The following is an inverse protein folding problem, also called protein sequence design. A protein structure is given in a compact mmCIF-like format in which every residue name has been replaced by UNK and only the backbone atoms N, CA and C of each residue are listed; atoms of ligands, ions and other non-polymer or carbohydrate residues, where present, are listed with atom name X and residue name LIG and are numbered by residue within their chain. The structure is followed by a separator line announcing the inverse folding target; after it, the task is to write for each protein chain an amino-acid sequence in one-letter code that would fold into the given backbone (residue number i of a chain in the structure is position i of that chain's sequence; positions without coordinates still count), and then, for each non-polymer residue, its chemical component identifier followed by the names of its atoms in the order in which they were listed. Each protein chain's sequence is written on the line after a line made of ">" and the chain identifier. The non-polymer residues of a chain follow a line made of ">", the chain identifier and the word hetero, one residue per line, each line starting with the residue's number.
data_IF_702174840580
#
_entry.id   IF_702174840580
#
_cell.length_a   1.000
_cell.length_b   1.000
_cell.length_c   1.000
_cell.angle_alpha   90.00
_cell.angle_beta   90.00
_cell.angle_gamma   90.00
#
_symmetry.space_group_name_H-M   'P 1'
#
loop_
_entity.id
_entity.type
_entity.pdbx_description
1 polymer ?
#
# COMPACT_ATOMS: atom_id res chain seq x y z
N UNK A 1 -1.88 -8.48 4.97
CA UNK A 1 -1.65 -8.05 6.18
C UNK A 1 -2.96 -7.43 6.67
N UNK A 2 -2.86 -6.33 5.70
CA UNK A 2 -3.85 -4.53 6.13
C UNK A 2 -4.99 -4.99 6.25
N UNK A 3 -5.26 -5.78 4.68
CA UNK A 3 -6.83 -6.11 4.52
C UNK A 3 -7.45 -7.25 5.64
N UNK A 4 -6.56 -7.86 6.30
CA UNK A 4 -6.73 -8.64 6.92
C UNK A 4 -7.40 -7.70 8.38
N UNK A 5 -6.39 -7.28 8.92
CA UNK A 5 -6.67 -5.97 9.92
C UNK A 5 -8.07 -5.27 9.63
N UNK A 6 -8.28 -5.01 8.57
CA UNK A 6 -9.90 -4.64 8.27
C UNK A 6 -10.88 -5.06 8.46
N UNK A 7 -10.46 -6.50 8.15
CA UNK A 7 -11.79 -7.46 7.81
C UNK A 7 -12.03 -7.59 9.44
N UNK A 8 -10.90 -7.87 10.64
CA UNK A 8 -11.40 -7.74 12.05
C UNK A 8 -11.51 -6.89 12.30
N UNK A 9 -11.20 -5.64 12.20
CA UNK A 9 -11.68 -4.35 12.74
C UNK A 9 -13.22 -4.01 12.73
N UNK A 10 -14.07 -4.83 11.33
CA UNK A 10 -14.84 -4.25 10.64
C UNK A 10 -16.05 -5.68 11.16
N UNK A 11 -15.96 -6.80 10.81
CA UNK A 11 -16.27 -7.88 10.83
C UNK A 11 -16.79 -8.20 12.24
N UNK A 12 -15.81 -8.12 12.76
CA UNK A 12 -15.31 -9.23 14.14
C UNK A 12 -15.66 -7.81 15.27
N UNK A 13 -16.01 -6.51 14.97
CA UNK A 13 -16.12 -5.49 15.86
C UNK A 13 -17.16 -6.28 17.43
N UNK A 14 -16.50 -6.02 18.61
CA UNK A 14 -16.84 -6.43 19.89
C UNK A 14 -16.47 -7.68 20.31
N UNK A 15 -16.15 -8.50 19.31
CA UNK A 15 -15.33 -10.15 19.81
C UNK A 15 -14.19 -10.49 19.96
N UNK A 16 -13.60 -11.34 20.62
CA UNK A 16 -12.33 -11.66 21.30
C UNK A 16 -11.10 -11.44 20.17
N UNK A 17 -11.30 -11.48 18.57
CA UNK A 17 -10.40 -11.10 17.60
C UNK A 17 -9.98 -9.90 18.03
N UNK A 18 -10.70 -9.01 18.60
CA UNK A 18 -9.97 -7.74 18.99
C UNK A 18 -8.29 -7.59 19.70
N UNK A 19 -7.61 -8.74 19.78
CA UNK A 19 -7.03 -8.97 20.56
C UNK A 19 -5.92 -8.98 19.10
N UNK A 20 -5.93 -9.35 18.11
CA UNK A 20 -5.59 -9.46 17.01
C UNK A 20 -5.23 -7.77 16.12
N UNK A 21 -6.02 -6.85 16.63
CA UNK A 21 -5.60 -5.28 16.62
C UNK A 21 -5.22 -4.33 16.77
N UNK A 22 -4.08 -5.04 17.99
CA UNK A 22 -3.15 -4.61 18.97
C UNK A 22 -1.96 -4.51 18.40
N UNK A 23 -1.26 -2.75 18.48
CA UNK A 23 -0.09 -2.27 18.01
C UNK A 23 0.96 -3.41 17.72
N UNK A 24 1.03 -4.49 19.25
CA UNK A 24 1.93 -5.16 19.29
C UNK A 24 1.95 -6.23 17.89
N UNK A 25 1.40 -6.93 17.59
CA UNK A 25 0.51 -7.74 16.17
C UNK A 25 0.74 -6.85 15.64
N UNK A 26 0.00 -5.92 15.01
CA UNK A 26 0.49 -5.07 14.15
C UNK A 26 2.29 -5.01 13.30
N UNK A 27 2.90 -4.37 14.75
CA UNK A 27 4.54 -4.35 14.45
C UNK A 27 5.17 -5.82 14.33
N UNK A 28 4.74 -6.98 15.02
CA UNK A 28 5.15 -8.16 14.88
C UNK A 28 4.51 -8.70 13.21
N UNK A 29 3.62 -8.77 12.66
CA UNK A 29 3.26 -8.74 11.68
C UNK A 29 3.77 -7.82 10.85
N UNK A 30 4.54 -7.21 10.62
CA UNK A 30 5.50 -5.74 9.82
C UNK A 30 6.57 -6.80 9.89
N UNK A 31 7.35 -6.85 10.71
CA UNK A 31 8.95 -7.50 10.86
C UNK A 31 8.91 -8.72 10.60
N UNK A 32 7.82 -9.68 10.90
CA UNK A 32 7.42 -10.63 9.47
C UNK A 32 7.38 -10.51 7.89
N UNK A 33 7.10 -9.20 7.73
CA UNK A 33 6.74 -9.05 6.45
C UNK A 33 8.45 -8.58 5.34
N UNK A 34 8.89 -7.90 6.72
CA UNK A 34 10.42 -7.22 6.07
C UNK A 34 11.04 -8.65 6.36
N UNK A 35 11.28 -9.10 7.19
CA UNK A 35 12.49 -10.85 7.23
C UNK A 35 11.77 -11.30 5.70
N UNK A 36 10.84 -11.58 5.82
CA UNK A 36 10.02 -12.53 4.55
C UNK A 36 10.77 -12.09 2.98
N UNK A 37 10.52 -10.56 3.25
CA UNK A 37 10.90 -9.90 1.78
C UNK A 37 12.36 -10.11 1.57
N UNK A 38 13.36 -9.71 3.11
CA UNK A 38 14.89 -9.85 2.73
C UNK A 38 14.93 -11.02 2.50
N UNK A 39 14.72 -12.13 3.11
CA UNK A 39 14.94 -13.73 2.81
C UNK A 39 14.35 -14.05 1.28
N UNK A 40 13.49 -13.59 0.64
CA UNK A 40 13.26 -13.55 -0.82
C UNK A 40 14.16 -13.02 -2.13
N UNK A 41 14.50 -11.87 -1.29
CA UNK A 41 15.86 -10.56 -2.19
C UNK A 41 17.28 -11.51 -2.16
N UNK A 42 17.22 -12.19 -0.79
CA UNK A 42 18.63 -12.67 -0.71
C UNK A 42 18.53 -14.03 -1.38
N UNK A 43 17.73 -14.60 -1.55
CA UNK A 43 17.56 -16.20 -2.19
C UNK A 43 17.32 -15.36 -3.79
N UNK A 44 16.81 -14.47 -4.63
CA UNK A 44 16.76 -14.19 -5.72
C UNK A 44 18.07 -13.71 -6.16
N UNK A 45 18.90 -12.64 -5.41
CA UNK A 45 20.40 -12.75 -5.65
C UNK A 45 21.76 -13.36 -5.20
N UNK A 46 21.93 -14.12 -4.61
CA UNK A 46 22.62 -15.09 -4.22
C UNK A 46 21.92 -16.68 -4.32
N UNK A 47 23.10 -17.34 -4.83
CA UNK A 47 24.72 -17.18 -5.36
C UNK A 47 24.96 -16.68 -6.79
N UNK A 48 24.00 -17.22 -7.63
CA UNK A 48 23.73 -16.27 -9.06
C UNK A 48 22.18 -15.75 -9.09
N UNK A 49 22.53 -14.39 -9.25
CA UNK A 49 21.30 -13.43 -9.40
C UNK A 49 20.51 -13.84 -10.43
N UNK A 50 19.46 -14.11 -10.01
CA UNK A 50 17.95 -14.47 -11.02
C UNK A 50 17.45 -13.01 -11.78
N UNK A 51 18.02 -11.55 -11.41
CA UNK A 51 17.49 -10.36 -11.87
C UNK A 51 18.61 -10.11 -12.05
N UNK A 52 18.78 -8.95 -13.62
CA UNK A 52 20.11 -8.32 -14.06
C UNK A 52 19.07 -7.72 -15.43
N UNK A 53 20.35 -6.97 -15.26
CA UNK A 53 20.39 -5.67 -16.82
C UNK A 53 19.51 -6.72 -17.76
N UNK A 54 18.74 -6.24 -18.74
CA UNK A 54 17.96 -6.38 -19.50
C UNK A 54 17.88 -5.83 -20.96
N UNK A 55 19.13 -5.68 -21.83
CA UNK A 55 19.06 -4.39 -22.58
C UNK A 55 18.13 -4.53 -23.99
N UNK A 56 17.39 -5.67 -24.33
CA UNK A 56 16.17 -5.96 -25.26
C UNK A 56 15.35 -5.32 -24.80
N UNK A 57 14.86 -5.36 -23.17
CA UNK A 57 13.86 -4.57 -22.75
C UNK A 57 13.84 -3.40 -22.02
N UNK A 58 14.83 -2.37 -22.46
CA UNK A 58 15.69 -1.76 -21.13
C UNK A 58 15.18 -1.52 -20.11
N UNK A 59 15.42 -2.51 -19.17
CA UNK A 59 15.14 -2.75 -18.31
C UNK A 59 15.76 -3.79 -17.14
N UNK A 60 15.77 -3.21 -15.59
CA UNK A 60 16.29 -4.68 -14.84
C UNK A 60 15.05 -5.55 -14.77
N UNK A 61 15.59 -7.06 -15.35
CA UNK A 61 14.36 -8.09 -15.09
C UNK A 61 14.90 -9.18 -15.09
N UNK A 62 14.46 -10.32 -14.78
CA UNK A 62 14.56 -11.85 -14.57
C UNK A 62 15.62 -11.99 -16.66
N UNK A 63 16.67 -12.87 -15.63
CA UNK A 63 17.35 -13.40 -16.86
C UNK A 63 16.91 -14.28 -17.06
N UNK A 64 16.77 -14.55 -18.66
CA UNK A 64 15.92 -15.72 -19.16
C UNK A 64 16.87 -16.76 -18.99
N UNK A 65 16.12 -18.10 -18.37
CA UNK A 65 16.69 -19.08 -17.66
C UNK A 65 16.46 -19.79 -19.21
N UNK A 66 17.31 -19.65 -20.70
CA UNK A 66 17.31 -20.87 -21.85
C UNK A 66 18.79 -21.90 -21.16
N UNK A 67 18.19 -22.92 -20.21
CA UNK A 67 18.67 -24.25 -19.78
C UNK A 67 18.46 -24.25 -18.39
N UNK A 68 16.90 -24.18 -18.20
CA UNK A 68 16.88 -25.46 -17.17
C UNK A 68 17.09 -25.42 -15.76
N UNK A 69 17.43 -24.44 -14.98
CA UNK A 69 17.51 -24.83 -13.76
C UNK A 69 16.42 -25.01 -13.07
N UNK A 70 16.32 -25.97 -12.27
CA UNK A 70 15.27 -26.32 -11.11
C UNK A 70 14.73 -25.29 -10.08
N UNK A 71 15.75 -24.79 -9.62
CA UNK A 71 16.35 -23.74 -8.38
C UNK A 71 15.30 -22.27 -9.54
N UNK A 72 15.91 -21.81 -9.78
CA UNK A 72 14.52 -20.76 -10.27
C UNK A 72 13.54 -20.67 -10.92
N UNK A 73 12.60 -21.74 -11.14
CA UNK A 73 11.34 -22.04 -11.62
C UNK A 73 10.53 -22.36 -10.09
N UNK A 74 11.42 -22.84 -9.34
CA UNK A 74 11.03 -23.19 -8.41
C UNK A 74 11.08 -21.85 -7.32
N UNK A 75 12.17 -21.05 -7.73
CA UNK A 75 11.98 -19.58 -6.41
C UNK A 75 10.18 -18.59 -7.03
N UNK A 76 10.64 -19.04 -8.54
CA UNK A 76 9.46 -18.23 -8.98
C UNK A 76 8.12 -18.82 -8.98
N UNK A 77 7.86 -19.99 -8.91
CA UNK A 77 6.27 -20.46 -8.63
C UNK A 77 6.68 -20.25 -7.25
N UNK A 78 7.46 -20.54 -6.41
CA UNK A 78 6.99 -20.26 -4.85
C UNK A 78 6.64 -18.47 -4.70
N UNK A 79 7.03 -17.49 -5.04
CA UNK A 79 6.77 -15.89 -5.11
C UNK A 79 5.33 -15.75 -5.76
N UNK A 80 5.08 -16.57 -6.70
CA UNK A 80 3.96 -16.56 -7.37
C UNK A 80 2.90 -17.13 -6.32
N UNK A 81 2.52 -18.28 -5.80
CA UNK A 81 2.03 -19.20 -4.87
C UNK A 81 1.82 -18.28 -3.74
N UNK A 82 2.93 -17.47 -3.37
CA UNK A 82 2.58 -16.23 -2.40
C UNK A 82 2.05 -15.56 -2.27
N UNK A 83 2.03 -15.17 -3.74
CA UNK A 83 1.18 -13.84 -4.46
C UNK A 83 -0.51 -14.10 -4.28
N UNK A 84 -0.84 -15.37 -5.38
CA UNK A 84 -1.92 -15.94 -5.16
C UNK A 84 -2.43 -15.81 -3.91
N UNK A 85 -1.88 -16.79 -2.59
CA UNK A 85 -2.44 -16.64 -1.45
C UNK A 85 -2.68 -15.38 -0.98
N UNK A 86 -1.68 -14.42 -1.05
CA UNK A 86 -2.04 -12.97 -0.78
C UNK A 86 -2.99 -12.40 -1.20
N UNK A 87 -3.54 -12.28 -2.50
CA UNK A 87 -4.58 -12.19 -3.53
C UNK A 87 -5.75 -12.62 -3.01
N UNK A 88 -6.08 -13.92 -2.74
CA UNK A 88 -7.07 -14.95 -2.08
C UNK A 88 -7.75 -14.47 -0.93
N UNK A 89 -6.35 -14.06 0.18
CA UNK A 89 -6.68 -13.75 1.67
C UNK A 89 -7.29 -12.29 1.23
N UNK A 90 -6.93 -11.22 0.55
CA UNK A 90 -7.20 -10.28 0.57
C UNK A 90 -8.56 -10.23 0.03
N UNK A 91 -8.54 -11.17 -1.34
CA UNK A 91 -10.42 -11.17 -1.55
C UNK A 91 -11.79 -10.90 -0.80
N UNK A 92 -11.34 -12.30 0.20
CA UNK A 92 -12.02 -12.79 0.70
C UNK A 92 -12.71 -11.74 2.22
N UNK A 93 -11.42 -11.35 2.65
CA UNK A 93 -11.25 -10.33 3.76
C UNK A 93 -12.36 -9.26 2.56
N UNK A 94 -11.94 -8.65 1.94
CA UNK A 94 -12.84 -7.52 1.83
C UNK A 94 -14.22 -7.96 1.14
N UNK A 95 -14.66 -9.01 0.89
CA UNK A 95 -16.04 -9.75 0.60
C UNK A 95 -16.76 -9.97 1.48
N UNK A 96 -16.54 -10.23 2.89
CA UNK A 96 -16.51 -10.38 4.29
C UNK A 96 -17.12 -8.70 4.47
N UNK A 97 -15.94 -7.99 4.56
CA UNK A 97 -16.40 -6.90 4.85
C UNK A 97 -17.90 -6.05 4.09
N UNK A 98 -17.47 -6.38 2.93
CA UNK A 98 -18.43 -5.81 1.70
C UNK A 98 -19.90 -6.80 2.33
N UNK A 99 -20.11 -7.52 2.31
CA UNK A 99 -21.33 -8.13 3.21
C UNK A 99 -21.57 -7.71 4.41
N UNK A 100 -21.05 -7.57 5.07
CA UNK A 100 -21.07 -6.76 6.44
C UNK A 100 -21.61 -5.61 6.55
N UNK A 101 -21.17 -4.65 5.60
CA UNK A 101 -21.53 -3.43 4.85
C UNK A 101 -23.13 -3.36 4.77
N UNK A 102 -23.58 -4.38 3.83
CA UNK A 102 -24.56 -4.44 2.94
C UNK A 102 -25.63 -5.50 4.16
N UNK A 103 -25.60 -5.82 5.56
CA UNK A 103 -26.04 -5.74 6.19
C UNK A 103 -26.27 -5.12 7.25
N UNK A 104 -25.51 -4.14 7.71
CA UNK A 104 -25.47 -3.08 8.42
C UNK A 104 -26.70 -1.71 7.49
N UNK A 105 -26.62 -1.77 6.10
CA UNK A 105 -26.91 -0.68 5.16
C UNK A 105 -28.79 -1.17 5.34
N UNK A 106 -28.77 -2.77 5.26
CA UNK A 106 -30.23 -3.00 5.88
C UNK A 106 -30.66 -3.32 6.94
N UNK A 107 -30.20 -2.88 8.18
CA UNK A 107 -30.66 -2.63 9.44
C UNK A 107 -30.88 -1.21 9.77
N UNK A 108 -30.14 -0.52 9.54
CA UNK A 108 -30.66 1.09 9.38
C UNK A 108 -31.34 1.31 8.32
N UNK A 109 -31.90 1.25 6.99
CA UNK A 109 -32.74 1.56 6.47
C UNK A 109 -34.35 0.46 7.28
N UNK A 110 -34.11 -0.58 8.08
CA UNK A 110 -35.17 -1.04 8.98
C UNK A 110 -35.22 -0.72 10.55
N UNK A 111 -34.28 1.30 10.44
CA UNK A 111 -34.33 1.67 11.65
C UNK A 111 -33.95 1.07 13.05
N UNK A 112 -33.17 0.18 13.19
CA UNK A 112 -32.47 -0.75 14.28
C UNK A 112 -31.28 -0.19 14.06
N UNK A 113 -30.99 0.46 13.88
CA UNK A 113 -28.87 1.39 14.13
C UNK A 113 -29.09 2.97 14.26
N UNK A 114 -28.43 3.25 15.20
CA UNK A 114 -28.25 4.88 15.51
C UNK A 114 -26.93 5.05 14.03
N UNK A 115 -27.21 6.56 13.71
CA UNK A 115 -26.91 6.76 12.65
C UNK A 115 -24.98 7.28 12.21
N UNK A 116 -24.84 7.64 13.42
CA UNK A 116 -24.25 8.05 14.06
C UNK A 116 -22.42 6.86 14.09
N UNK A 117 -23.09 5.75 13.96
CA UNK A 117 -22.29 4.37 14.11
C UNK A 117 -22.09 3.61 12.61
N UNK A 118 -23.18 3.94 11.74
CA UNK A 118 -23.58 3.66 10.55
C UNK A 118 -22.77 4.44 10.04
N UNK A 119 -22.53 5.85 10.12
CA UNK A 119 -21.43 6.66 9.44
C UNK A 119 -20.10 6.86 9.44
N UNK A 120 -19.42 6.24 10.09
CA UNK A 120 -18.04 5.55 11.00
C UNK A 120 -17.57 4.37 10.20
N UNK A 121 -18.50 3.49 10.39
CA UNK A 121 -18.65 2.27 9.55
C UNK A 121 -18.26 2.56 7.99
N UNK A 122 -19.01 2.91 7.13
CA UNK A 122 -19.56 3.83 5.73
C UNK A 122 -17.99 4.19 5.80
N UNK A 123 -17.38 4.86 6.38
CA UNK A 123 -15.98 5.89 6.50
C UNK A 123 -15.10 4.97 6.57
N UNK A 124 -14.74 4.19 7.50
CA UNK A 124 -13.77 2.78 7.54
C UNK A 124 -13.92 1.60 6.29
N UNK A 125 -15.27 1.38 5.60
CA UNK A 125 -15.17 0.47 4.82
C UNK A 125 -14.83 1.33 3.37
N UNK A 126 -15.23 2.80 3.26
CA UNK A 126 -14.73 3.38 2.01
C UNK A 126 -12.98 3.26 2.00
N UNK A 127 -12.47 3.58 3.19
CA UNK A 127 -11.01 2.85 3.68
C UNK A 127 -10.84 2.07 2.87
N UNK A 128 -11.38 0.54 3.59
CA UNK A 128 -10.79 -0.58 2.93
C UNK A 128 -10.95 -0.59 1.32
N UNK A 129 -11.89 -0.47 0.43
CA UNK A 129 -11.00 -0.07 -0.70
C UNK A 129 -10.48 0.11 -1.33
N UNK A 130 -10.17 1.82 -0.67
CA UNK A 130 -9.03 2.83 -1.36
C UNK A 130 -7.44 1.99 -0.75
N UNK A 131 -7.80 0.47 -0.40
CA UNK A 131 -6.00 -0.01 -0.39
C UNK A 131 -6.47 -1.69 -0.55
N UNK A 132 -7.93 -1.83 -0.69
CA UNK A 132 -7.80 -3.16 -1.73
C UNK A 132 -7.71 -2.95 -3.28
N UNK A 133 -8.29 -1.75 -3.95
CA UNK A 133 -7.86 -1.68 -5.13
C UNK A 133 -6.25 -1.53 -5.83
N UNK A 134 -6.01 -0.82 -4.59
CA UNK A 134 -4.24 -0.72 -5.37
C UNK A 134 -3.51 -1.75 -4.81
N UNK A 135 -3.79 -2.48 -3.85
CA UNK A 135 -3.17 -4.14 -3.47
C UNK A 135 -3.47 -4.93 -4.70
N UNK A 136 -4.73 -5.32 -4.33
CA UNK A 136 -5.22 -5.72 -6.17
C UNK A 136 -4.29 -5.67 -7.29
N UNK A 137 -4.59 -4.24 -7.70
CA UNK A 137 -3.39 -3.71 -8.98
C UNK A 137 -2.15 -4.08 -8.77
N UNK A 138 -1.31 -3.81 -7.83
CA UNK A 138 0.12 -4.11 -7.74
C UNK A 138 0.20 -5.21 -7.09
N UNK A 139 -0.54 -6.11 -6.64
CA UNK A 139 -0.17 -7.48 -6.76
C UNK A 139 -0.61 -8.60 -7.54
N UNK A 140 -1.41 -8.20 -8.52
CA UNK A 140 -1.54 -8.30 -9.83
C UNK A 140 -0.62 -8.49 -10.72
N UNK A 141 -0.07 -6.94 -11.19
CA UNK A 141 1.24 -6.21 -11.60
C UNK A 141 2.15 -7.19 -10.93
N UNK A 142 2.51 -7.07 -10.20
CA UNK A 142 3.36 -7.97 -9.69
C UNK A 142 3.93 -9.46 -9.74
N UNK A 143 2.52 -10.02 -9.69
CA UNK A 143 2.30 -11.10 -10.71
C UNK A 143 2.83 -11.35 -11.86
N UNK A 144 1.87 -10.92 -12.64
CA UNK A 144 2.41 -10.38 -14.04
C UNK A 144 4.22 -10.12 -14.27
N UNK A 145 4.80 -9.60 -13.25
CA UNK A 145 6.36 -9.32 -13.30
C UNK A 145 6.70 -10.80 -13.52
N UNK A 146 6.06 -11.09 -12.16
CA UNK A 146 7.02 -12.43 -12.14
C UNK A 146 7.22 -13.26 -12.69
N UNK A 147 5.55 -13.72 -13.29
CA UNK A 147 5.99 -14.86 -14.88
C UNK A 147 6.57 -14.54 -16.10
N UNK A 148 6.81 -13.33 -16.21
CA UNK A 148 7.61 -12.84 -17.13
C UNK A 148 8.45 -13.74 -17.44
N UNK A 149 9.20 -14.49 -17.21
CA UNK A 149 10.28 -15.73 -17.60
C UNK A 149 9.82 -16.88 -18.63
N UNK A 150 8.32 -17.20 -18.07
CA UNK A 150 7.32 -18.33 -18.87
C UNK A 150 6.85 -17.40 -19.78
N UNK A 151 6.55 -16.04 -20.06
CA UNK A 151 5.91 -15.94 -21.24
C UNK A 151 6.82 -14.64 -21.85
N UNK A 152 8.25 -14.73 -21.58
CA UNK A 152 8.89 -13.98 -22.55
C UNK A 152 9.21 -15.11 -24.41
N UNK A 153 8.34 -15.88 -24.51
CA UNK A 153 8.40 -15.99 -25.70
C UNK A 153 6.91 -15.92 -26.37
N UNK A 154 5.83 -15.78 -25.60
CA UNK A 154 4.74 -15.30 -26.35
C UNK A 154 4.88 -13.29 -26.38
N UNK A 155 5.53 -12.94 -25.69
CA UNK A 155 5.11 -11.19 -25.65
C UNK A 155 5.82 -10.68 -26.63
N UNK A 156 5.94 -9.90 -27.58
CA UNK A 156 7.24 -9.27 -27.89
C UNK A 156 7.66 -8.04 -27.17
N UNK A 157 8.83 -7.37 -27.29
CA UNK A 157 9.64 -6.81 -26.28
C UNK A 157 8.68 -5.60 -25.49
N UNK A 158 8.08 -4.49 -26.66
CA UNK A 158 7.14 -3.92 -26.50
C UNK A 158 6.54 -4.17 -25.42
N UNK A 159 5.51 -5.04 -25.61
CA UNK A 159 4.47 -5.62 -24.82
C UNK A 159 4.90 -6.01 -23.25
N UNK A 160 6.32 -6.42 -22.96
CA UNK A 160 7.40 -6.49 -21.73
C UNK A 160 7.70 -5.44 -21.42
N UNK A 161 8.37 -4.67 -22.01
CA UNK A 161 8.37 -3.02 -21.69
C UNK A 161 6.58 -2.36 -20.77
N UNK A 162 5.98 -2.79 -21.40
CA UNK A 162 4.63 -1.74 -21.42
C UNK A 162 4.10 -2.47 -20.07
N UNK A 163 4.33 -3.78 -19.63
CA UNK A 163 4.23 -4.82 -18.69
C UNK A 163 4.83 -3.85 -17.31
N UNK A 164 5.95 -3.70 -17.82
CA UNK A 164 7.37 -3.32 -16.62
C UNK A 164 6.70 -2.05 -16.14
N UNK A 165 6.17 -0.98 -17.15
CA UNK A 165 6.04 0.65 -17.00
C UNK A 165 4.72 0.03 -16.33
N UNK A 166 3.56 -0.75 -16.21
CA UNK A 166 2.56 -0.98 -15.41
C UNK A 166 3.21 -1.39 -13.59
N UNK A 167 3.51 -2.13 -13.85
CA UNK A 167 4.38 -2.85 -12.38
C UNK A 167 4.98 -1.39 -11.88
N UNK A 168 5.76 -0.76 -12.17
CA UNK A 168 6.35 0.62 -11.51
C UNK A 168 5.16 1.80 -11.18
N UNK A 169 4.69 1.91 -12.11
CA UNK A 169 3.16 2.73 -11.62
C UNK A 169 2.31 2.35 -10.94
N UNK A 170 2.31 1.02 -10.56
CA UNK A 170 1.35 0.58 -9.53
C UNK A 170 1.73 0.96 -7.93
N UNK A 171 3.32 0.83 -7.78
CA UNK A 171 3.91 1.14 -6.79
C UNK A 171 3.78 2.06 -6.00
N UNK A 172 3.45 3.28 -6.94
CA UNK A 172 3.24 4.91 -6.72
C UNK A 172 1.67 5.23 -6.54
N UNK A 173 0.51 4.53 -6.73
CA UNK A 173 -0.05 4.59 -7.11
C UNK A 173 -1.19 4.73 -5.60
N UNK A 174 -0.44 3.79 -4.30
CA UNK A 174 -0.67 3.92 -3.12
C UNK A 174 -1.45 5.82 -2.66
N UNK A 175 0.26 6.21 -2.29
CA UNK A 175 0.03 7.55 -1.65
C UNK A 175 -1.25 8.47 -2.47
N UNK A 176 -1.38 8.41 -3.60
CA UNK A 176 -2.63 9.15 -4.68
C UNK A 176 -4.18 8.70 -4.02
N UNK A 177 -4.12 7.56 -3.53
CA UNK A 177 -5.59 6.84 -3.30
C UNK A 177 -5.79 7.48 -2.29
N UNK A 178 -4.81 7.49 -1.25
CA UNK A 178 -4.55 8.46 0.02
C UNK A 178 -5.37 9.63 -0.03
N UNK A 179 -4.37 10.32 -1.33
CA UNK A 179 -4.72 11.97 -1.21
C UNK A 179 -6.48 11.72 -1.24
N UNK A 180 -6.86 10.98 -2.17
CA UNK A 180 -8.16 11.22 -3.01
C UNK A 180 -9.22 11.06 -2.06
N UNK A 181 -9.47 9.84 -0.72
CA UNK A 181 -10.02 9.35 0.02
C UNK A 181 -10.20 9.67 1.30
N UNK A 182 -8.80 9.65 1.73
CA UNK A 182 -8.86 9.94 3.66
C UNK A 182 -8.37 11.39 3.49
N UNK A 183 -9.53 12.03 4.04
CA UNK A 183 -9.68 13.58 4.82
C UNK A 183 -8.42 13.45 4.93
N UNK A 184 -8.14 12.99 6.32
CA UNK A 184 -6.81 14.01 7.56
C UNK A 184 -5.60 13.77 6.43
N UNK A 185 -5.43 12.52 5.67
CA UNK A 185 -3.80 12.58 4.58
C UNK A 185 -4.35 13.52 3.42
N UNK A 186 -5.37 13.98 3.28
CA UNK A 186 -5.47 15.62 2.26
C UNK A 186 -5.15 16.36 2.73
N UNK A 187 -5.66 16.53 4.36
CA UNK A 187 -5.20 17.50 4.85
C UNK A 187 -3.91 17.66 5.18
N UNK A 188 -3.13 16.80 5.98
CA UNK A 188 -1.82 17.01 5.73
C UNK A 188 -1.17 16.99 4.94
N UNK A 189 -1.40 16.30 3.34
CA UNK A 189 -0.25 16.67 2.14
C UNK A 189 -0.72 18.11 2.11
N UNK A 190 -2.03 18.74 2.05
CA UNK A 190 -2.15 20.19 1.89
C UNK A 190 -1.48 21.30 2.45
N UNK A 191 -1.28 20.67 3.91
CA UNK A 191 -0.38 21.46 4.81
C UNK A 191 1.28 21.40 4.27
N UNK A 192 1.61 20.13 4.06
CA UNK A 192 2.58 20.23 3.42
C UNK A 192 3.12 20.96 2.03
N UNK A 193 2.23 20.60 0.98
CA UNK A 193 2.14 21.52 0.02
C UNK A 193 2.32 22.82 -0.11
N UNK A 194 1.45 23.28 1.33
CA UNK A 194 1.45 25.05 1.35
C UNK A 194 2.52 25.33 2.26
N UNK A 195 3.45 24.29 2.94
CA UNK A 195 3.95 24.93 3.62
C UNK A 195 3.68 25.84 4.99
N UNK A 196 2.25 25.46 5.48
CA UNK A 196 1.64 26.52 6.09
C UNK A 196 2.11 26.68 7.27
N UNK A 197 2.52 25.09 7.90
CA UNK A 197 3.63 25.53 9.29
C UNK A 197 4.75 26.15 9.15
N UNK A 198 5.14 25.84 8.20
CA UNK A 198 6.83 26.77 7.85
C UNK A 198 7.00 28.34 7.37
N UNK A 199 5.50 28.34 7.04
CA UNK A 199 5.37 29.92 6.53
C UNK A 199 4.85 30.41 7.96
N UNK A 200 4.23 29.68 8.81
CA UNK A 200 3.44 30.50 9.87
C UNK A 200 4.84 30.59 10.84
N UNK A 201 5.58 29.52 11.29
CA UNK A 201 6.96 30.17 11.60
C UNK A 201 8.15 31.00 11.09
N UNK A 202 8.07 30.95 9.95
CA UNK A 202 8.73 32.16 9.50
C UNK A 202 8.09 33.73 9.91
N UNK A 203 6.86 33.73 9.37
CA UNK A 203 5.81 34.85 9.66
C UNK A 203 5.81 35.27 11.59
N UNK A 204 6.28 34.33 12.19
CA UNK A 204 6.15 34.47 13.58
C UNK A 204 7.80 34.99 14.10
N UNK A 205 8.62 34.81 13.23
CA UNK A 205 10.06 35.24 13.32
C UNK A 205 9.67 36.22 13.14
N UNK A 206 9.45 36.76 11.86
CA UNK A 206 9.62 37.92 11.32
C UNK A 206 8.99 39.56 12.11
N UNK A 207 8.21 38.86 12.43
CA UNK A 207 6.82 39.61 13.82
C UNK A 207 8.03 39.77 14.60
N UNK A 208 8.40 38.95 15.53
CA UNK A 208 9.36 38.94 16.82
C UNK A 208 10.68 39.77 16.35
N UNK A 209 11.26 39.93 15.28
CA UNK A 209 12.46 40.90 14.71
C UNK A 209 12.01 42.17 14.86
N UNK A 210 10.69 42.66 14.17
CA UNK A 210 10.14 43.83 14.01
C UNK A 210 10.48 44.48 15.53
N UNK A 211 9.70 43.74 16.36
CA UNK A 211 9.42 44.10 17.76
C UNK A 211 10.78 44.49 18.47
N UNK A 212 11.89 44.05 18.25
CA UNK A 212 13.48 44.22 18.96
C UNK A 212 13.92 45.38 18.01
N UNK A 213 13.45 46.24 16.88
CA UNK A 213 14.27 47.30 16.23
C UNK A 213 13.71 48.57 16.55
N UNK A 214 12.46 49.00 17.47
CA UNK A 214 11.73 50.09 17.79
C UNK A 214 11.81 50.33 19.43
N UNK A 215 13.01 51.17 19.56
CA UNK A 215 13.50 51.85 21.24
C UNK A 215 14.61 52.29 20.82
N UNK A 216 15.30 52.90 19.87
CA UNK A 216 16.84 53.94 20.66
C UNK A 216 16.37 54.86 20.96
N UNK A 217 15.67 55.14 22.69
CA UNK A 217 15.76 56.35 23.19
C UNK A 217 16.47 57.23 22.52
N UNK A 218 16.49 58.10 21.98
CA UNK A 218 16.82 59.82 21.58
C UNK A 218 17.12 60.50 22.89
N UNK A 219 17.78 60.44 23.99
CA UNK A 219 17.64 61.47 25.07
C UNK A 219 18.63 62.08 24.42
N UNK A 220 18.45 63.29 23.90
CA UNK A 220 19.00 64.92 24.50
C UNK A 220 18.47 65.72 23.87
#
# INVERSE_FOLDING_TARGET
>A
MLGLNRCIAICYYGTKAKSLNRVSVAVGLSLSTWIIGLAAAIAGTIPEPLIGIRRDMWTVSFITTEGGRPVSAIFFASICVIDCIGLGVQWICSTLVLRKIQQVKRKICSNKLNQNSANRFRKQARLTFQFFYPSILCTFSTFLYFIKPYFYHFFTPWQMILLHIIWLCSHVCNPFIYAYFNDRMRHTYREMLSCAGLRYQLRKRGKKHLFTGGRHNVSR
#
